data_IF_595182828605
#
_entry.id   IF_595182828605
#
_cell.length_a   1.000
_cell.length_b   1.000
_cell.length_c   1.000
_cell.angle_alpha   90.00
_cell.angle_beta   90.00
_cell.angle_gamma   90.00
#
_symmetry.space_group_name_H-M   'P 1'
#
loop_
_entity.id
_entity.type
_entity.pdbx_description
1 polymer ?
#
# COMPACT_ATOMS: atom_id res chain seq x y z
N UNK A 1 12.35 27.63 -10.69
CA UNK A 1 11.81 26.30 -10.67
C UNK A 1 12.17 25.51 -9.67
N UNK A 2 11.54 25.25 -8.15
CA UNK A 2 11.86 24.33 -7.43
C UNK A 2 11.57 22.94 -7.62
N UNK A 3 12.17 22.07 -7.82
CA UNK A 3 12.39 20.68 -8.24
C UNK A 3 10.79 19.42 -7.64
N UNK A 4 10.09 18.89 -8.22
CA UNK A 4 9.19 18.53 -8.18
C UNK A 4 9.18 17.18 -6.94
N UNK A 5 10.66 16.91 -7.02
CA UNK A 5 10.66 15.55 -6.22
C UNK A 5 10.79 16.05 -4.62
N UNK A 6 11.03 16.77 -4.08
CA UNK A 6 10.93 17.21 -2.89
C UNK A 6 9.40 17.17 -2.25
N UNK A 7 8.85 17.35 -3.00
CA UNK A 7 7.03 17.16 -2.27
C UNK A 7 6.03 16.30 -2.76
N UNK A 8 6.74 15.02 -3.42
CA UNK A 8 6.45 13.40 -4.01
C UNK A 8 7.23 13.55 -2.33
N UNK A 9 8.26 13.89 -1.89
CA UNK A 9 9.55 13.36 -0.68
C UNK A 9 8.53 13.98 0.65
N UNK A 10 7.58 14.97 0.43
CA UNK A 10 6.89 15.62 1.77
C UNK A 10 5.71 14.84 1.68
N UNK A 11 4.80 14.17 1.23
CA UNK A 11 3.64 13.17 1.23
C UNK A 11 4.12 12.16 1.54
N UNK A 12 4.93 11.59 0.48
CA UNK A 12 6.11 10.49 0.75
C UNK A 12 6.98 10.33 2.16
N UNK A 13 7.25 11.43 2.61
CA UNK A 13 8.50 11.63 3.24
C UNK A 13 8.06 12.42 4.21
N UNK A 14 6.57 12.85 4.47
CA UNK A 14 6.30 13.70 5.85
C UNK A 14 6.25 12.26 6.68
N UNK A 15 6.30 11.23 6.05
CA UNK A 15 6.15 9.65 6.94
C UNK A 15 7.61 9.71 7.28
N UNK A 16 8.98 10.86 7.38
CA UNK A 16 10.16 10.50 7.63
C UNK A 16 10.50 12.19 8.18
N UNK A 17 9.40 12.96 7.97
CA UNK A 17 10.12 13.90 8.05
C UNK A 17 9.07 15.32 8.84
N UNK A 18 8.04 14.57 9.57
CA UNK A 18 7.35 15.85 10.64
C UNK A 18 8.82 15.46 11.46
N UNK A 19 9.00 16.36 11.70
CA UNK A 19 10.60 16.51 12.82
C UNK A 19 9.85 16.11 14.22
N UNK A 20 10.02 14.11 14.30
CA UNK A 20 10.86 13.95 15.79
C UNK A 20 12.00 14.93 15.86
N UNK A 21 11.84 15.67 17.00
CA UNK A 21 13.08 16.33 16.99
C UNK A 21 14.23 14.84 17.42
N UNK A 22 15.49 15.37 16.51
CA UNK A 22 15.95 14.32 16.55
C UNK A 22 17.06 15.17 17.64
N UNK A 23 16.83 14.71 18.48
CA UNK A 23 17.31 14.85 20.01
C UNK A 23 18.56 13.45 20.55
N UNK A 24 19.78 14.22 19.70
CA UNK A 24 20.84 13.58 20.14
C UNK A 24 20.97 13.37 21.55
N UNK A 25 20.39 12.22 21.39
CA UNK A 25 20.46 11.46 23.01
C UNK A 25 21.94 10.30 22.61
N UNK A 26 22.92 10.94 23.51
CA UNK A 26 24.29 9.91 23.23
C UNK A 26 23.82 8.21 24.04
N UNK A 27 23.48 7.35 22.85
CA UNK A 27 23.31 6.41 23.48
C UNK A 27 23.14 5.27 22.49
N UNK A 28 23.84 4.09 22.45
CA UNK A 28 23.93 3.00 21.76
C UNK A 28 23.08 2.81 20.31
N UNK A 29 23.70 2.98 19.09
CA UNK A 29 22.52 3.10 17.86
C UNK A 29 21.16 2.44 17.98
N UNK A 30 20.29 2.21 17.99
CA UNK A 30 19.05 1.82 18.25
C UNK A 30 19.14 0.68 17.52
N UNK A 31 18.45 -0.62 18.18
CA UNK A 31 18.37 -1.90 18.09
C UNK A 31 17.77 -1.62 16.82
N UNK A 32 18.29 -2.18 15.59
CA UNK A 32 17.56 -1.67 13.90
C UNK A 32 16.39 -2.50 14.04
N UNK A 33 16.31 -3.73 14.94
CA UNK A 33 15.17 -4.36 14.76
C UNK A 33 13.78 -3.82 14.97
N UNK A 34 13.83 -2.94 16.21
CA UNK A 34 13.11 -2.25 16.97
C UNK A 34 12.81 -1.06 16.29
N UNK A 35 14.07 -0.29 15.56
CA UNK A 35 13.69 0.56 14.71
C UNK A 35 12.97 0.53 13.02
N UNK A 36 13.11 -0.77 13.11
CA UNK A 36 12.12 -1.52 11.83
C UNK A 36 11.06 -1.83 12.00
N UNK A 37 10.72 -2.51 13.11
CA UNK A 37 9.51 -2.74 13.55
C UNK A 37 8.99 -1.31 13.82
N UNK A 38 9.25 -0.31 14.71
CA UNK A 38 8.53 0.94 14.82
C UNK A 38 8.09 1.51 13.32
N UNK A 39 8.92 1.59 12.13
CA UNK A 39 8.30 1.73 10.61
C UNK A 39 7.54 1.52 10.06
N UNK A 40 7.29 -0.19 10.17
CA UNK A 40 6.59 -1.28 9.64
C UNK A 40 5.34 -0.78 9.87
N UNK A 41 5.08 -0.60 11.34
CA UNK A 41 3.93 -0.27 12.06
C UNK A 41 3.01 0.86 11.86
N UNK A 42 4.13 1.76 11.56
CA UNK A 42 3.96 2.93 11.14
C UNK A 42 3.13 3.14 9.83
N UNK A 43 3.74 2.59 8.51
CA UNK A 43 3.50 2.05 7.64
C UNK A 43 2.17 1.76 7.28
N UNK A 44 2.19 0.50 8.21
CA UNK A 44 0.80 -0.38 8.36
C UNK A 44 -0.21 0.52 8.90
N UNK A 45 -0.42 1.23 9.33
CA UNK A 45 -1.28 2.37 9.72
C UNK A 45 -1.60 3.29 8.68
N UNK A 46 -0.65 3.97 8.27
CA UNK A 46 -0.90 4.56 6.70
C UNK A 46 -1.35 3.78 5.94
N UNK A 47 -1.33 2.90 5.35
CA UNK A 47 -1.98 1.81 4.60
C UNK A 47 -3.30 1.28 4.59
N UNK A 48 -3.56 1.77 6.40
CA UNK A 48 -4.82 1.32 6.45
C UNK A 48 -6.16 2.61 6.17
N UNK A 49 -5.09 3.26 6.95
CA UNK A 49 -5.45 5.30 6.85
C UNK A 49 -6.08 4.60 5.31
N UNK A 50 -5.42 5.03 4.29
CA UNK A 50 -5.43 4.94 3.32
C UNK A 50 -6.80 4.51 2.39
N UNK A 51 -6.16 3.38 2.57
CA UNK A 51 -7.37 2.07 2.56
C UNK A 51 -9.11 2.86 2.84
N UNK A 52 -9.20 3.05 4.05
CA UNK A 52 -10.21 3.66 4.53
C UNK A 52 -10.78 5.18 3.62
N UNK A 53 -9.76 6.15 3.34
CA UNK A 53 -9.90 7.32 3.22
C UNK A 53 -10.31 6.78 1.17
N UNK A 54 -9.57 5.93 0.69
CA UNK A 54 -9.99 5.58 -0.97
C UNK A 54 -11.29 5.38 -0.56
N UNK A 55 -12.09 4.43 0.42
CA UNK A 55 -13.43 4.18 -0.01
C UNK A 55 -14.55 5.00 0.63
N UNK A 56 -14.10 6.35 1.45
CA UNK A 56 -14.30 6.99 2.14
C UNK A 56 -15.01 8.05 0.59
N UNK A 57 -13.82 8.39 -0.54
CA UNK A 57 -13.58 9.55 -1.29
C UNK A 57 -15.07 8.57 -2.37
N UNK A 58 -14.88 7.29 -2.70
CA UNK A 58 -15.98 6.81 -3.14
C UNK A 58 -17.31 6.74 -2.80
N UNK A 59 -17.64 7.27 -1.30
CA UNK A 59 -18.95 6.72 -1.03
C UNK A 59 -19.00 8.44 -0.85
N UNK A 60 -18.68 9.37 -0.96
CA UNK A 60 -18.96 11.13 -1.14
C UNK A 60 -19.68 10.85 -2.94
N UNK A 61 -18.45 10.16 -3.71
CA UNK A 61 -19.32 10.42 -4.97
C UNK A 61 -20.70 9.86 -4.94
N UNK A 62 -20.55 8.55 -4.19
CA UNK A 62 -21.96 7.55 -4.92
C UNK A 62 -23.13 8.43 -3.86
N UNK A 63 -22.94 9.04 -2.64
CA UNK A 63 -24.13 10.08 -2.25
C UNK A 63 -24.17 11.26 -3.17
N UNK A 64 -23.58 11.81 -3.38
CA UNK A 64 -23.69 12.74 -4.51
C UNK A 64 -24.19 12.99 -5.58
N UNK A 65 -23.79 11.74 -6.27
CA UNK A 65 -24.27 11.75 -7.63
C UNK A 65 -25.11 10.66 -8.47
N UNK A 66 -25.04 9.88 -7.43
CA UNK A 66 -25.75 8.23 -7.64
C UNK A 66 -27.30 7.97 -6.74
N UNK A 67 -27.64 8.97 -6.20
CA UNK A 67 -29.25 9.45 -6.00
C UNK A 67 -30.09 9.28 -6.77
N UNK A 68 -31.29 8.81 -6.39
CA UNK A 68 -32.51 9.05 -7.29
C UNK A 68 -33.12 9.88 -6.44
N UNK A 69 -34.49 10.27 -7.07
CA UNK A 69 -35.43 11.14 -6.31
C UNK A 69 -35.96 10.75 -5.34
N UNK A 70 -35.89 9.51 -5.11
CA UNK A 70 -36.69 8.57 -4.22
C UNK A 70 -35.68 8.52 -2.92
N UNK A 71 -34.74 9.01 -3.30
CA UNK A 71 -32.82 8.91 -2.37
C UNK A 71 -32.53 7.40 -1.98
N UNK A 72 -32.51 6.52 -3.40
CA UNK A 72 -32.16 5.13 -3.45
C UNK A 72 -30.81 5.28 -4.19
N UNK A 73 -29.92 4.14 -4.24
CA UNK A 73 -28.53 4.42 -5.08
C UNK A 73 -29.25 3.79 -6.32
N UNK A 74 -28.82 4.25 -7.36
CA UNK A 74 -28.81 3.72 -8.87
C UNK A 74 -27.05 4.15 -9.50
N UNK A 75 -26.91 2.99 -9.60
CA UNK A 75 -25.39 2.90 -10.27
C UNK A 75 -25.77 3.06 -11.78
N UNK A 76 -26.72 2.99 -12.18
CA UNK A 76 -27.21 3.14 -13.40
C UNK A 76 -26.42 4.17 -14.12
N UNK A 77 -26.95 5.23 -13.56
CA UNK A 77 -25.99 6.87 -13.50
C UNK A 77 -24.84 6.72 -14.03
N UNK A 78 -24.05 5.78 -13.77
CA UNK A 78 -22.49 5.68 -14.25
C UNK A 78 -22.66 5.20 -15.17
N UNK A 79 -23.44 5.22 -16.40
CA UNK A 79 -23.50 4.70 -17.72
C UNK A 79 -23.85 6.46 -18.79
N UNK A 80 -23.86 7.66 -17.69
CA UNK A 80 -23.81 8.46 -18.21
C UNK A 80 -22.69 9.48 -18.15
N UNK A 81 -21.82 10.04 -19.24
CA UNK A 81 -20.26 10.08 -19.60
C UNK A 81 -20.52 11.96 -18.51
N UNK A 82 -21.71 12.38 -18.45
CA UNK A 82 -21.82 13.90 -17.06
C UNK A 82 -21.41 13.70 -16.00
N UNK A 83 -22.42 12.29 -15.65
CA UNK A 83 -22.38 11.60 -14.21
C UNK A 83 -20.69 11.06 -13.86
N UNK A 84 -20.27 10.63 -15.02
CA UNK A 84 -19.09 10.12 -14.79
C UNK A 84 -17.89 10.60 -14.20
N UNK A 85 -18.15 11.85 -14.84
CA UNK A 85 -17.10 13.37 -14.81
C UNK A 85 -17.16 14.19 -13.73
N UNK A 86 -18.77 14.02 -13.24
CA UNK A 86 -18.83 15.14 -11.70
C UNK A 86 -18.41 14.07 -10.30
N UNK A 87 -19.22 12.52 -10.83
CA UNK A 87 -18.55 11.53 -9.93
C UNK A 87 -16.73 11.50 -9.75
N UNK A 88 -16.19 11.35 -10.83
CA UNK A 88 -14.73 11.05 -10.69
C UNK A 88 -14.03 12.37 -10.51
N UNK A 89 -15.01 13.70 -10.55
CA UNK A 89 -14.20 14.93 -10.37
C UNK A 89 -14.70 14.98 -8.14
N UNK A 90 -15.59 14.50 -7.97
CA UNK A 90 -16.14 14.62 -6.58
C UNK A 90 -15.43 13.79 -5.81
N UNK A 91 -14.94 12.96 -5.88
CA UNK A 91 -13.75 11.63 -5.69
C UNK A 91 -12.25 12.09 -5.77
N UNK A 92 -11.98 13.45 -6.65
CA UNK A 92 -11.03 13.51 -6.82
C UNK A 92 -10.65 14.71 -6.01
N UNK A 93 -11.31 15.45 -5.95
CA UNK A 93 -11.53 17.17 -5.02
C UNK A 93 -11.79 16.58 -3.46
N UNK A 94 -12.46 15.37 -2.88
CA UNK A 94 -12.06 14.80 -1.66
C UNK A 94 -10.68 14.33 -1.64
N UNK A 95 -10.00 14.22 -2.54
CA UNK A 95 -8.50 13.86 -1.95
C UNK A 95 -7.90 14.94 -2.41
N UNK A 96 -8.04 15.70 -2.75
CA UNK A 96 -7.27 17.26 -2.84
C UNK A 96 -7.63 17.86 -1.53
N UNK A 97 -8.36 18.18 -1.20
CA UNK A 97 -8.90 18.63 0.54
C UNK A 97 -7.79 17.90 1.21
N UNK A 98 -8.30 16.30 1.19
CA UNK A 98 -7.75 15.43 2.04
C UNK A 98 -6.10 15.85 1.98
N UNK A 99 -5.25 16.16 0.96
CA UNK A 99 -4.18 16.51 0.81
C UNK A 99 -3.76 17.57 1.38
N UNK A 100 -4.70 18.76 1.43
CA UNK A 100 -4.44 20.11 1.89
C UNK A 100 -4.41 20.16 3.52
N UNK A 101 -5.74 19.20 4.09
CA UNK A 101 -5.69 19.42 5.11
C UNK A 101 -4.90 18.94 5.96
N UNK A 102 -4.26 17.47 5.66
CA UNK A 102 -3.79 16.49 6.13
C UNK A 102 -2.08 17.10 6.22
N UNK A 103 -1.60 17.82 5.06
CA UNK A 103 0.12 18.34 5.00
C UNK A 103 0.03 19.90 4.38
N UNK A 104 -1.17 20.51 4.26
CA UNK A 104 -1.17 22.39 3.90
C UNK A 104 -0.65 22.43 2.41
N UNK A 105 -0.63 21.23 1.72
CA UNK A 105 -0.09 21.27 0.26
C UNK A 105 -1.55 21.52 -0.98
N UNK A 106 -1.43 22.14 -1.34
CA UNK A 106 -2.34 23.00 -2.75
C UNK A 106 -1.79 22.80 -4.09
N UNK A 107 -2.90 22.26 -5.19
CA UNK A 107 -2.33 21.52 -6.07
C UNK A 107 -2.03 23.14 -7.20
N UNK A 108 -1.34 23.38 -7.91
CA UNK A 108 -0.51 24.65 -8.45
C UNK A 108 -1.28 24.33 -9.87
N UNK A 109 -1.48 23.12 -10.57
CA UNK A 109 -2.04 23.02 -11.78
C UNK A 109 -2.34 21.61 -11.96
N UNK A 110 -3.16 20.87 -13.11
CA UNK A 110 -3.74 19.80 -13.21
C UNK A 110 -2.30 18.11 -12.79
N UNK A 111 -1.41 19.07 -13.81
CA UNK A 111 -0.22 17.92 -13.51
C UNK A 111 0.57 18.14 -11.76
N UNK A 112 0.65 18.80 -11.15
CA UNK A 112 0.83 18.62 -9.85
C UNK A 112 -0.63 18.25 -9.27
N UNK A 113 -1.96 18.04 -9.43
CA UNK A 113 -2.74 17.86 -9.00
C UNK A 113 -2.70 16.23 -9.26
N UNK A 114 -2.34 15.80 -10.39
CA UNK A 114 -2.59 14.25 -10.80
C UNK A 114 -1.27 13.83 -9.52
N UNK A 115 -0.02 13.86 -9.50
CA UNK A 115 0.99 13.83 -8.87
C UNK A 115 0.70 13.82 -7.24
N UNK A 116 0.43 14.81 -6.91
CA UNK A 116 -0.61 14.60 -5.64
C UNK A 116 -1.04 13.76 -5.16
N UNK A 117 -2.69 13.03 -6.20
CA UNK A 117 -3.50 12.25 -6.21
C UNK A 117 -2.59 10.92 -6.12
N UNK A 118 -1.44 10.98 -7.02
CA UNK A 118 -0.64 9.41 -7.18
C UNK A 118 -0.18 9.27 -6.19
N UNK A 119 0.70 10.53 -5.23
CA UNK A 119 1.26 10.02 -4.01
C UNK A 119 0.47 9.33 -2.73
N UNK A 120 -0.71 10.30 -2.68
CA UNK A 120 -1.56 10.11 -1.11
C UNK A 120 -2.81 9.28 -1.84
N UNK A 121 -3.44 8.85 -3.35
CA UNK A 121 -4.27 8.14 -3.24
C UNK A 121 -3.65 6.74 -4.06
N UNK A 122 -2.61 6.94 -4.68
CA UNK A 122 -2.20 5.73 -5.51
C UNK A 122 -2.62 5.63 -6.58
N UNK A 123 -3.58 6.53 -7.40
CA UNK A 123 -4.16 6.61 -8.53
C UNK A 123 -4.12 7.98 -8.96
N UNK A 124 -4.20 8.32 -10.66
CA UNK A 124 -4.45 9.51 -11.18
C UNK A 124 -5.89 10.08 -11.14
N UNK A 125 -6.30 11.04 -11.71
CA UNK A 125 -7.49 11.70 -12.04
C UNK A 125 -7.70 10.99 -13.25
N UNK A 126 -7.10 10.79 -14.28
CA UNK A 126 -6.94 9.95 -15.48
C UNK A 126 -7.40 8.40 -15.29
N UNK A 127 -6.64 8.03 -14.31
CA UNK A 127 -6.83 6.24 -14.09
C UNK A 127 -8.26 6.45 -13.72
N UNK A 128 -8.77 7.08 -12.39
CA UNK A 128 -9.91 7.37 -11.97
C UNK A 128 -11.45 7.29 -13.29
N UNK A 129 -10.98 8.26 -13.95
CA UNK A 129 -11.50 8.39 -15.20
C UNK A 129 -12.07 6.88 -16.19
N UNK A 130 -10.77 6.75 -16.65
CA UNK A 130 -11.11 5.19 -17.17
C UNK A 130 -11.67 4.16 -16.37
N UNK A 131 -11.21 4.20 -14.97
CA UNK A 131 -11.88 2.81 -14.30
C UNK A 131 -13.49 3.03 -14.04
N UNK A 132 -14.32 4.33 -13.77
CA UNK A 132 -15.14 5.12 -14.02
C UNK A 132 -15.92 4.40 -15.38
N UNK A 133 -15.37 4.77 -16.15
CA UNK A 133 -15.97 4.71 -17.55
C UNK A 133 -16.18 3.46 -18.71
N UNK A 134 -15.07 2.77 -17.84
CA UNK A 134 -14.66 1.14 -18.26
C UNK A 134 -15.52 0.69 -17.58
N UNK A 135 -16.26 0.41 -15.84
CA UNK A 135 -17.30 -0.25 -15.42
C UNK A 135 -18.54 0.34 -15.69
N UNK A 136 -18.48 1.46 -15.68
CA UNK A 136 -19.73 2.35 -15.49
C UNK A 136 -21.05 1.85 -14.44
N UNK A 137 -22.58 1.56 -14.77
CA UNK A 137 -23.32 0.69 -13.89
C UNK A 137 -22.33 -0.57 -12.60
N UNK A 138 -21.33 -1.65 -13.20
CA UNK A 138 -20.64 -2.11 -12.86
C UNK A 138 -19.56 -2.13 -11.79
N UNK A 139 -19.41 -0.61 -11.69
CA UNK A 139 -18.75 0.13 -10.54
C UNK A 139 -19.47 0.12 -9.38
N UNK A 140 -20.05 -0.83 -8.16
CA UNK A 140 -20.93 -1.04 -7.07
C UNK A 140 -19.74 -1.01 -6.25
N UNK A 141 -20.43 -1.26 -4.54
CA UNK A 141 -19.29 -1.00 -3.80
C UNK A 141 -18.56 -1.91 -3.51
N UNK A 142 -18.96 -3.60 -3.80
CA UNK A 142 -18.28 -4.70 -3.65
C UNK A 142 -17.11 -4.61 -4.92
N UNK A 143 -17.01 -4.24 -6.11
CA UNK A 143 -16.03 -4.28 -7.00
C UNK A 143 -15.13 -2.99 -6.64
N UNK A 144 -15.72 -1.82 -5.95
CA UNK A 144 -14.71 -0.57 -5.93
C UNK A 144 -13.94 -1.14 -4.49
N UNK A 145 -14.56 -1.50 -3.30
CA UNK A 145 -13.77 -1.81 -2.20
C UNK A 145 -13.15 -2.95 -1.98
N UNK A 146 -13.57 -4.23 -2.72
CA UNK A 146 -13.06 -5.61 -2.84
C UNK A 146 -11.80 -5.86 -3.67
N UNK A 147 -11.99 -4.97 -4.60
CA UNK A 147 -11.02 -4.90 -5.82
C UNK A 147 -10.28 -3.72 -5.87
N UNK A 148 -10.92 -2.74 -5.78
CA UNK A 148 -10.31 -1.91 -6.86
C UNK A 148 -9.36 -0.39 -6.19
N UNK A 149 -9.88 -0.79 -4.94
CA UNK A 149 -9.45 0.19 -3.66
C UNK A 149 -8.22 -0.74 -2.62
N UNK A 150 -8.78 -2.07 -2.87
CA UNK A 150 -7.64 -3.30 -2.61
C UNK A 150 -6.53 -3.51 -3.43
N UNK A 151 -6.59 -3.54 -4.54
CA UNK A 151 -5.47 -2.71 -5.58
C UNK A 151 -4.18 -1.49 -4.54
N UNK A 152 -5.04 -0.32 -4.96
CA UNK A 152 -4.71 0.98 -4.79
C UNK A 152 -3.89 1.20 -3.44
N UNK A 153 -4.28 0.01 -2.71
CA UNK A 153 -3.34 0.20 -0.97
C UNK A 153 -2.19 -0.77 -1.11
N UNK A 154 -2.36 -1.84 -1.85
CA UNK A 154 -1.80 -2.83 -2.04
C UNK A 154 -0.39 -2.05 -2.87
N UNK A 155 -0.75 -1.33 -3.80
CA UNK A 155 0.50 -0.03 -4.33
C UNK A 155 1.00 0.42 -3.35
N UNK A 156 0.37 1.21 -2.71
CA UNK A 156 0.59 2.07 -1.72
C UNK A 156 1.29 1.41 -0.58
N UNK A 157 1.38 0.69 -0.12
CA UNK A 157 1.76 -0.79 1.66
C UNK A 157 3.10 -1.29 0.81
N UNK A 158 2.98 -1.50 -0.77
CA UNK A 158 4.58 -2.00 -1.14
C UNK A 158 5.45 -0.80 -0.99
N UNK A 159 5.18 0.70 -1.82
CA UNK A 159 5.92 1.53 -1.16
C UNK A 159 6.14 2.34 0.23
N UNK A 160 5.08 2.09 1.20
CA UNK A 160 5.56 2.51 2.38
C UNK A 160 6.56 1.62 3.07
N UNK A 161 6.25 0.01 2.85
CA UNK A 161 7.32 -1.23 3.42
C UNK A 161 8.62 -1.37 2.79
N UNK A 162 8.56 -0.64 1.84
CA UNK A 162 10.36 -0.60 0.71
C UNK A 162 10.46 0.70 1.63
N UNK A 163 10.22 1.52 1.69
CA UNK A 163 10.31 3.01 2.48
C UNK A 163 10.99 2.82 4.00
N UNK A 164 10.12 2.08 4.55
CA UNK A 164 10.43 1.26 6.11
C UNK A 164 11.60 0.59 6.35
N UNK A 165 11.81 -0.29 5.42
CA UNK A 165 13.09 -1.22 5.06
C UNK A 165 14.30 -0.34 4.72
N UNK A 166 14.46 1.07 4.45
CA UNK A 166 15.63 1.41 3.67
C UNK A 166 16.92 1.55 4.39
N UNK A 167 16.51 1.50 5.66
CA UNK A 167 17.56 2.05 6.51
C UNK A 167 18.60 0.72 6.80
N UNK A 168 18.21 -0.41 6.74
CA UNK A 168 18.30 -1.82 6.44
C UNK A 168 19.51 -2.27 5.79
N UNK A 169 20.80 -2.57 6.02
CA UNK A 169 21.92 -2.48 5.19
C UNK A 169 22.72 -4.16 4.83
N UNK A 170 23.48 -4.52 4.13
CA UNK A 170 24.09 -5.61 4.01
C UNK A 170 24.50 -6.10 5.38
N UNK A 171 25.03 -5.07 6.35
CA UNK A 171 25.82 -5.45 7.49
C UNK A 171 24.68 -5.99 8.71
N UNK A 172 23.25 -5.40 8.39
CA UNK A 172 22.83 -5.79 9.13
C UNK A 172 22.02 -7.76 9.06
N UNK A 173 22.24 -7.75 7.36
CA UNK A 173 21.80 -9.54 6.99
C UNK A 173 21.89 -10.59 8.13
N UNK A 174 23.41 -10.59 8.93
CA UNK A 174 23.70 -11.27 9.72
C UNK A 174 22.58 -11.52 10.85
N UNK A 175 22.44 -10.50 11.54
CA UNK A 175 21.42 -9.80 12.59
C UNK A 175 19.37 -10.56 12.65
N UNK A 176 19.31 -10.06 11.53
CA UNK A 176 18.39 -10.55 10.91
C UNK A 176 18.23 -11.82 10.59
N UNK A 177 18.99 -12.55 9.96
CA UNK A 177 18.75 -14.48 9.92
C UNK A 177 19.27 -15.00 11.02
N UNK A 178 19.62 -14.21 12.72
CA UNK A 178 19.95 -14.85 13.58
C UNK A 178 18.37 -14.72 14.41
N UNK A 179 17.85 -13.16 13.98
CA UNK A 179 17.02 -12.52 15.00
C UNK A 179 15.39 -13.88 14.60
N UNK A 180 15.39 -13.98 13.21
CA UNK A 180 13.97 -14.85 12.88
C UNK A 180 14.37 -16.08 12.63
N UNK A 181 15.82 -16.65 13.13
CA UNK A 181 15.94 -18.25 13.08
C UNK A 181 15.88 -18.83 12.07
N UNK A 182 16.68 -18.27 10.85
CA UNK A 182 17.19 -18.57 9.42
C UNK A 182 18.11 -19.77 9.23
N UNK A 183 19.06 -19.79 10.20
CA UNK A 183 20.23 -20.56 10.34
C UNK A 183 19.86 -21.55 9.70
N UNK A 184 18.96 -22.53 10.56
CA UNK A 184 19.10 -24.32 10.04
C UNK A 184 18.28 -23.90 8.64
N UNK A 185 16.99 -23.26 8.75
CA UNK A 185 16.43 -23.35 7.48
C UNK A 185 17.03 -23.18 6.06
N UNK A 186 17.89 -22.35 6.06
CA UNK A 186 18.67 -22.25 4.71
C UNK A 186 19.77 -23.46 4.24
N UNK A 187 19.75 -23.22 2.98
CA UNK A 187 20.21 -24.62 2.42
C UNK A 187 21.89 -24.74 2.74
N UNK A 188 22.91 -25.56 2.49
CA UNK A 188 24.15 -25.33 2.87
C UNK A 188 24.75 -24.70 1.78
N UNK A 189 25.85 -23.33 2.04
CA UNK A 189 26.34 -22.25 1.09
C UNK A 189 25.50 -20.97 0.69
N UNK A 190 24.16 -21.38 1.09
CA UNK A 190 22.75 -20.15 0.37
C UNK A 190 23.01 -19.07 1.41
N UNK A 191 23.03 -17.53 0.89
CA UNK A 191 22.95 -16.61 1.77
C UNK A 191 21.74 -15.57 1.73
N UNK A 192 21.38 -14.89 2.16
CA UNK A 192 19.68 -14.17 2.62
C UNK A 192 20.86 -12.88 1.71
N UNK A 193 20.04 -11.96 0.83
CA UNK A 193 20.43 -11.19 0.27
C UNK A 193 19.80 -10.04 0.98
N UNK A 194 19.94 -8.68 0.63
CA UNK A 194 19.51 -7.36 1.19
C UNK A 194 17.86 -7.20 1.07
N UNK A 195 17.50 -7.77 -0.38
CA UNK A 195 16.20 -7.58 -0.50
C UNK A 195 14.94 -8.40 0.16
N UNK A 196 16.04 -9.98 0.12
CA UNK A 196 14.86 -11.12 0.81
C UNK A 196 15.56 -10.89 2.29
N UNK A 197 15.78 -10.04 3.13
CA UNK A 197 15.84 -9.58 4.46
C UNK A 197 15.24 -8.54 4.54
N UNK A 198 14.69 -7.54 3.47
CA UNK A 198 14.27 -6.30 3.39
C UNK A 198 12.34 -7.48 3.73
N UNK A 199 11.99 -7.87 2.60
CA UNK A 199 10.81 -8.36 2.49
C UNK A 199 10.87 -9.44 3.82
N UNK A 200 11.26 -10.14 4.17
CA UNK A 200 11.41 -11.44 5.64
C UNK A 200 11.12 -10.56 6.85
N UNK A 201 11.60 -9.23 7.41
CA UNK A 201 11.65 -8.44 7.98
C UNK A 201 10.25 -8.15 7.82
N UNK A 202 10.02 -7.28 6.76
CA UNK A 202 8.88 -6.99 6.72
C UNK A 202 7.30 -7.76 6.52
N UNK A 203 7.32 -8.82 6.24
CA UNK A 203 6.56 -9.82 6.41
C UNK A 203 6.43 -10.31 7.82
N UNK A 204 7.37 -10.65 8.52
CA UNK A 204 7.66 -10.91 10.14
C UNK A 204 6.43 -9.79 10.97
N UNK A 205 7.01 -8.98 10.76
CA UNK A 205 6.24 -7.29 11.58
C UNK A 205 4.37 -7.48 11.47
N UNK A 206 4.27 -7.18 9.70
CA UNK A 206 3.22 -7.55 9.23
C UNK A 206 1.88 -8.35 9.54
N UNK A 207 2.67 -9.60 9.57
CA UNK A 207 2.13 -10.87 9.23
C UNK A 207 2.19 -11.70 10.44
N UNK A 208 2.77 -11.01 11.87
CA UNK A 208 2.66 -11.93 13.18
C UNK A 208 3.83 -12.87 13.04
N UNK A 209 4.52 -12.56 12.25
CA UNK A 209 5.60 -14.17 12.20
C UNK A 209 5.75 -14.85 10.56
N UNK A 210 6.94 -15.46 10.45
CA UNK A 210 7.14 -16.03 9.46
C UNK A 210 6.59 -17.37 9.61
N UNK A 211 5.65 -17.66 8.24
CA UNK A 211 4.93 -18.97 8.28
C UNK A 211 5.52 -19.66 6.89
N UNK A 212 5.63 -20.93 6.77
CA UNK A 212 6.83 -21.44 5.86
C UNK A 212 5.90 -21.15 4.24
N UNK A 213 4.73 -20.84 4.16
CA UNK A 213 4.66 -20.40 3.10
C UNK A 213 5.50 -18.87 2.27
N UNK A 214 5.65 -18.35 3.73
CA UNK A 214 6.39 -17.12 3.33
C UNK A 214 7.59 -17.30 2.90
N UNK A 215 8.31 -17.96 3.50
CA UNK A 215 9.84 -18.21 3.97
C UNK A 215 9.75 -19.19 2.35
N UNK A 216 9.13 -20.04 1.77
CA UNK A 216 9.02 -20.37 0.55
C UNK A 216 9.12 -19.09 -0.83
N UNK A 217 8.12 -18.14 -0.46
CA UNK A 217 7.91 -17.23 -1.27
C UNK A 217 9.06 -16.68 -1.28
N UNK A 218 10.05 -15.99 -0.42
CA UNK A 218 10.96 -15.06 -0.47
C UNK A 218 11.90 -16.12 -0.90
N UNK A 219 12.64 -16.73 -0.02
CA UNK A 219 13.52 -17.61 -0.10
C UNK A 219 14.06 -18.56 -1.04
N UNK A 220 12.44 -18.71 -1.57
CA UNK A 220 12.84 -20.07 -3.05
C UNK A 220 13.53 -20.95 -2.96
N UNK A 221 14.42 -21.00 -3.71
CA UNK A 221 15.14 -22.54 -3.77
C UNK A 221 16.36 -22.49 -2.86
N UNK A 222 16.81 -21.41 -1.78
CA UNK A 222 17.72 -21.71 -0.70
C UNK A 222 16.70 -22.03 0.59
N UNK A 223 15.40 -21.93 0.68
CA UNK A 223 15.14 -22.94 2.03
C UNK A 223 14.84 -23.95 1.72
N UNK A 224 15.20 -24.81 2.99
CA UNK A 224 15.17 -26.27 2.98
C UNK A 224 13.90 -27.46 2.99
N UNK A 225 12.45 -26.35 3.11
CA UNK A 225 11.62 -27.08 3.47
C UNK A 225 11.07 -28.28 2.43
N UNK A 226 10.27 -28.97 2.91
CA UNK A 226 10.02 -30.11 1.30
C UNK A 226 8.61 -29.40 0.98
N UNK A 227 8.30 -29.21 -0.41
CA UNK A 227 7.35 -28.70 -0.91
C UNK A 227 6.08 -29.11 -0.24
N UNK A 228 4.60 -28.16 -0.09
CA UNK A 228 3.61 -28.57 0.50
C UNK A 228 3.16 -29.79 -0.34
N UNK A 229 2.60 -31.33 0.05
CA UNK A 229 1.80 -32.58 -0.74
C UNK A 229 1.16 -31.62 -0.76
N UNK A 230 1.03 -31.30 -2.68
CA UNK A 230 -0.12 -31.25 -3.39
C UNK A 230 -0.69 -32.46 -3.18
N UNK A 231 -1.90 -32.38 -2.23
CA UNK A 231 -3.25 -33.54 -2.49
C UNK A 231 -3.71 -33.05 -3.89
N UNK A 232 -2.62 -33.75 -4.11
CA UNK A 232 -3.64 -34.52 -5.99
C UNK A 232 -5.40 -34.62 -5.72
N UNK A 233 -5.94 -33.82 -5.54
CA UNK A 233 -7.60 -34.19 -5.66
C UNK A 233 -8.27 -35.30 -6.88
N UNK A 234 -8.12 -36.16 -6.26
CA UNK A 234 -9.48 -37.68 -7.21
C UNK A 234 -10.19 -36.97 -7.89
N UNK A 235 -9.75 -36.23 -8.69
CA UNK A 235 -11.00 -36.04 -10.34
C UNK A 235 -10.84 -37.33 -10.94
N UNK A 236 -10.74 -38.56 -10.19
CA UNK A 236 -11.55 -40.11 -10.99
C UNK A 236 -11.89 -40.61 -10.05
N UNK A 237 -13.54 -39.84 -9.99
CA UNK A 237 -14.76 -41.12 -10.43
C UNK A 237 -16.16 -39.70 -9.76
N UNK A 238 -16.39 -39.81 -10.59
CA UNK A 238 -18.39 -39.85 -10.99
C UNK A 238 -18.62 -39.54 -12.04
N UNK A 239 -18.15 -40.68 -13.00
CA UNK A 239 -19.00 -41.53 -14.12
C UNK A 239 -20.34 -41.51 -14.13
#
# INVERSE_FOLDING_TARGET
METIIPTILKIIGAVSGAGVPVFWLKSEAPDMYKLHEKNVTYAKKLADTHSHMVNKGFSEGVEKHLKDSDGNIDFSRLDDNDVQQDFTKTITDFYVKKIKDDHGMEAKDDFHKQMLLQAYAGITTSQLQDIVGNYGANLNYDLFSGRIAAQLTEGIRKNLYANASDHIKDSDIGGIVDKLGLKDKLRKGQQVTLEEARDLMNRHVTGGGLNESSLRDVLKKKYKGNPPKIKKDDDKKKK
#
